data_IF_442012517588
#
_entry.id   IF_442012517588
#
_cell.length_a   1.000
_cell.length_b   1.000
_cell.length_c   1.000
_cell.angle_alpha   90.00
_cell.angle_beta   90.00
_cell.angle_gamma   90.00
#
_symmetry.space_group_name_H-M   'P 1'
#
loop_
_entity.id
_entity.type
_entity.pdbx_description
1 polymer ?
#
# COMPACT_ATOMS: atom_id res chain seq x y z
N UNK A 1 3.15 -16.26 4.87
CA UNK A 1 2.39 -14.86 3.49
C UNK A 1 1.37 -15.48 2.78
N UNK A 2 1.21 -14.53 2.10
CA UNK A 2 -0.22 -15.50 1.09
C UNK A 2 0.74 -15.11 -0.15
N UNK A 3 0.82 -15.76 -1.33
CA UNK A 3 1.85 -15.97 -2.09
C UNK A 3 0.73 -15.51 -3.44
N UNK A 4 -0.43 -15.63 -2.97
CA UNK A 4 -1.89 -14.83 -3.99
C UNK A 4 -2.26 -13.47 -3.91
N UNK A 5 -1.36 -12.59 -2.99
CA UNK A 5 -1.62 -11.51 -2.74
C UNK A 5 -0.27 -10.41 -4.05
N UNK A 6 0.07 -9.64 -3.54
CA UNK A 6 1.12 -8.85 -4.24
C UNK A 6 2.29 -9.28 -4.71
N UNK A 7 2.78 -9.15 -5.46
CA UNK A 7 3.89 -9.79 -5.97
C UNK A 7 5.09 -8.88 -5.87
N UNK A 8 6.44 -9.31 -5.21
CA UNK A 8 7.83 -8.63 -5.36
C UNK A 8 7.83 -7.56 -6.47
N UNK A 9 7.71 -6.13 -5.75
CA UNK A 9 8.27 -5.24 -7.13
C UNK A 9 9.41 -4.96 -7.88
N UNK A 10 9.45 -5.61 -9.42
CA UNK A 10 10.77 -5.43 -9.61
C UNK A 10 11.86 -4.55 -9.56
N UNK A 11 12.75 -4.62 -9.30
CA UNK A 11 14.17 -3.62 -9.17
C UNK A 11 15.11 -3.15 -10.90
N UNK A 12 14.88 -1.94 -10.16
CA UNK A 12 15.98 -1.42 -11.47
C UNK A 12 17.33 -1.05 -10.98
N UNK A 13 18.16 -1.46 -11.51
CA UNK A 13 19.59 -1.52 -11.61
C UNK A 13 20.36 -1.25 -12.79
N UNK A 14 20.66 -0.22 -13.08
CA UNK A 14 21.57 0.34 -13.88
C UNK A 14 20.29 0.62 -15.00
N UNK A 15 19.29 0.80 -15.28
CA UNK A 15 18.49 1.06 -15.82
C UNK A 15 17.62 0.38 -16.71
N UNK A 16 18.26 -1.13 -16.36
CA UNK A 16 17.45 -2.29 -16.26
C UNK A 16 16.24 -2.62 -15.43
N UNK A 17 15.35 -3.00 -15.94
CA UNK A 17 14.65 -3.97 -15.25
C UNK A 17 14.99 -5.63 -14.60
N UNK A 18 15.03 -5.59 -13.72
CA UNK A 18 15.50 -6.80 -13.16
C UNK A 18 14.28 -8.08 -12.47
N UNK A 19 13.69 -8.77 -13.17
CA UNK A 19 12.27 -9.47 -12.62
C UNK A 19 12.80 -10.08 -11.75
N UNK A 20 12.09 -9.73 -10.79
CA UNK A 20 11.76 -9.94 -9.48
C UNK A 20 11.27 -11.21 -9.15
N UNK A 21 12.05 -12.36 -8.28
CA UNK A 21 11.41 -13.65 -7.72
C UNK A 21 10.65 -13.96 -6.98
N UNK A 22 9.61 -14.77 -6.39
CA UNK A 22 9.65 -14.75 -5.40
C UNK A 22 10.41 -15.74 -4.48
N UNK A 23 9.61 -15.56 -3.10
CA UNK A 23 10.67 -16.07 -2.48
C UNK A 23 10.78 -17.83 -1.84
N UNK A 24 9.67 -18.69 -2.74
CA UNK A 24 10.28 -19.68 -2.47
C UNK A 24 10.46 -20.17 -3.81
N UNK A 25 11.29 -18.98 -4.51
CA UNK A 25 11.96 -20.16 -5.70
C UNK A 25 13.48 -19.71 -5.41
N UNK A 26 13.86 -19.33 -4.48
CA UNK A 26 14.96 -19.38 -3.47
C UNK A 26 15.74 -20.57 -3.61
N UNK A 27 16.79 -20.78 -3.27
CA UNK A 27 17.21 -22.72 -3.55
C UNK A 27 17.62 -22.49 -2.03
N UNK A 28 17.66 -21.53 -1.07
CA UNK A 28 17.55 -21.76 0.33
C UNK A 28 16.75 -22.09 0.48
N UNK A 29 15.34 -21.88 0.32
CA UNK A 29 13.55 -22.09 0.37
C UNK A 29 13.59 -23.18 1.48
N UNK A 30 13.63 -24.45 1.01
CA UNK A 30 13.65 -25.61 1.12
C UNK A 30 14.17 -25.91 2.50
N UNK A 31 15.38 -25.56 2.86
CA UNK A 31 16.84 -25.69 3.11
C UNK A 31 15.42 -24.85 5.10
N UNK A 32 15.48 -23.34 5.24
CA UNK A 32 14.97 -22.57 6.02
C UNK A 32 13.77 -22.56 6.18
N UNK A 33 12.71 -23.49 5.26
CA UNK A 33 11.01 -23.20 5.55
C UNK A 33 10.79 -24.45 5.44
N UNK A 34 10.04 -25.01 6.66
CA UNK A 34 9.61 -26.07 7.11
C UNK A 34 8.18 -26.48 6.35
N UNK A 35 7.69 -27.94 6.20
CA UNK A 35 6.08 -27.80 5.38
C UNK A 35 5.15 -26.85 5.60
N UNK A 36 4.42 -26.41 4.67
CA UNK A 36 3.51 -25.10 4.61
C UNK A 36 2.43 -25.86 5.38
N UNK A 37 1.79 -24.87 6.37
CA UNK A 37 0.25 -24.93 7.32
C UNK A 37 -0.51 -24.04 6.63
N UNK A 38 -1.73 -24.99 6.22
CA UNK A 38 -2.16 -23.94 5.31
C UNK A 38 -3.62 -23.67 5.96
N UNK A 39 -3.88 -22.67 6.46
CA UNK A 39 -5.29 -21.98 7.41
C UNK A 39 -6.15 -21.50 6.48
N UNK A 40 -7.59 -22.32 6.46
CA UNK A 40 -8.71 -22.59 5.92
C UNK A 40 -9.64 -21.60 6.02
N UNK A 41 -9.53 -21.05 7.70
CA UNK A 41 -10.87 -20.65 8.26
C UNK A 41 -10.59 -18.87 8.20
N UNK A 42 -11.76 -18.23 7.35
CA UNK A 42 -12.00 -16.80 7.55
C UNK A 42 -12.34 -16.17 8.53
N UNK A 43 -11.35 -15.34 9.18
CA UNK A 43 -11.85 -14.56 9.88
C UNK A 43 -12.39 -12.95 10.11
N UNK A 44 -11.98 -12.26 9.04
CA UNK A 44 -12.03 -11.21 9.03
C UNK A 44 -13.57 -10.45 7.84
N UNK A 45 -13.84 -11.71 7.48
CA UNK A 45 -15.40 -11.50 6.96
C UNK A 45 -16.39 -12.56 7.18
N UNK A 46 -17.36 -12.36 8.20
CA UNK A 46 -18.49 -13.13 8.95
C UNK A 46 -19.34 -14.11 7.51
N UNK A 47 -19.98 -12.77 6.61
CA UNK A 47 -20.60 -12.90 5.81
C UNK A 47 -19.70 -14.37 4.55
N UNK A 48 -20.20 -15.95 4.40
CA UNK A 48 -19.83 -16.86 3.94
C UNK A 48 -19.71 -16.92 2.24
N UNK A 49 -20.95 -15.51 1.35
CA UNK A 49 -21.02 -15.76 0.28
C UNK A 49 -20.03 -14.36 0.18
N UNK A 50 -19.56 -13.49 0.72
CA UNK A 50 -18.38 -12.40 0.41
C UNK A 50 -17.51 -13.30 0.55
N UNK A 51 -16.81 -14.47 1.72
CA UNK A 51 -15.70 -15.19 1.65
C UNK A 51 -15.63 -15.79 0.17
N UNK A 52 -16.76 -16.81 -0.20
CA UNK A 52 -16.53 -17.63 -1.60
C UNK A 52 -16.29 -16.48 -2.85
N UNK A 53 -16.63 -15.37 -2.61
CA UNK A 53 -16.14 -14.06 -3.56
C UNK A 53 -14.85 -14.01 -3.66
N UNK A 54 -14.79 -13.78 -2.57
CA UNK A 54 -13.40 -13.59 -2.26
C UNK A 54 -11.80 -14.40 -2.56
N UNK A 55 -12.44 -15.63 -2.56
CA UNK A 55 -11.73 -16.81 -2.95
C UNK A 55 -11.68 -16.87 -4.48
N UNK A 56 -12.48 -16.54 -5.20
CA UNK A 56 -13.08 -16.93 -6.49
C UNK A 56 -11.81 -15.86 -7.05
N UNK A 57 -11.47 -14.23 -6.08
CA UNK A 57 -11.03 -13.41 -6.88
C UNK A 57 -9.40 -13.60 -6.72
N UNK A 58 -9.08 -14.16 -5.59
CA UNK A 58 -7.82 -15.01 -5.22
C UNK A 58 -7.15 -15.79 -5.92
N UNK A 59 -8.11 -17.14 -6.60
CA UNK A 59 -7.42 -17.73 -7.74
C UNK A 59 -7.66 -17.42 -8.83
N UNK A 60 -8.06 -16.68 -9.59
CA UNK A 60 -8.35 -15.67 -10.92
C UNK A 60 -9.82 -16.30 -11.05
N UNK A 61 -10.56 -16.87 -10.98
CA UNK A 61 -11.93 -18.33 -11.18
C UNK A 61 -13.16 -17.27 -10.82
N UNK A 62 -12.99 -16.00 -11.46
CA UNK A 62 -15.04 -15.41 -10.84
C UNK A 62 -15.96 -16.09 -11.29
N UNK A 63 -17.07 -16.08 -10.89
CA UNK A 63 -18.22 -16.47 -11.64
C UNK A 63 -18.83 -15.23 -12.44
N UNK A 64 -19.92 -15.56 -13.44
CA UNK A 64 -20.52 -14.51 -13.72
C UNK A 64 -21.46 -13.49 -12.57
N UNK A 65 -21.77 -14.70 -11.87
CA UNK A 65 -22.24 -14.34 -10.33
C UNK A 65 -21.54 -12.87 -9.54
N UNK A 66 -20.57 -13.66 -9.16
CA UNK A 66 -19.45 -12.58 -8.36
C UNK A 66 -19.09 -11.34 -8.89
N UNK A 67 -18.86 -11.79 -10.38
CA UNK A 67 -18.42 -10.36 -11.46
C UNK A 67 -19.79 -9.10 -11.22
N UNK A 68 -20.79 -9.51 -11.19
CA UNK A 68 -22.27 -9.15 -11.25
C UNK A 68 -22.60 -8.02 -9.91
N UNK A 69 -22.18 -8.54 -8.77
CA UNK A 69 -22.03 -8.81 -7.38
C UNK A 69 -21.02 -7.15 -7.47
N UNK A 70 -19.87 -7.75 -7.72
CA UNK A 70 -18.60 -7.03 -7.51
C UNK A 70 -18.95 -5.50 -8.74
N UNK A 71 -19.69 -5.52 -9.75
CA UNK A 71 -20.03 -4.58 -10.28
C UNK A 71 -21.25 -3.58 -9.44
N UNK A 72 -22.23 -4.05 -9.02
CA UNK A 72 -23.04 -3.77 -8.16
C UNK A 72 -22.82 -2.71 -7.12
N UNK A 73 -21.76 -3.22 -6.60
CA UNK A 73 -20.51 -2.34 -5.21
C UNK A 73 -20.46 -0.93 -5.84
N UNK A 74 -20.37 -0.50 -6.89
CA UNK A 74 -20.27 0.71 -8.24
C UNK A 74 -20.64 2.31 -7.42
N UNK A 75 -22.24 1.98 -6.22
CA UNK A 75 -22.80 2.65 -5.99
C UNK A 75 -22.87 3.37 -4.67
N UNK A 76 -23.03 4.91 -4.41
CA UNK A 76 -22.83 5.57 -3.44
C UNK A 76 -23.26 4.45 -1.84
N UNK A 77 -22.25 4.86 -0.87
CA UNK A 77 -22.70 4.34 -0.03
C UNK A 77 -22.92 5.47 1.12
N UNK A 78 -23.79 5.50 2.28
CA UNK A 78 -24.45 6.64 2.75
C UNK A 78 -23.40 5.78 3.68
N UNK A 79 -22.90 6.73 4.94
CA UNK A 79 -22.32 6.32 6.33
C UNK A 79 -22.76 7.16 7.30
N UNK A 80 -23.53 6.45 8.03
CA UNK A 80 -24.18 7.08 9.11
C UNK A 80 -23.21 7.87 10.14
N UNK A 81 -22.09 7.35 10.21
CA UNK A 81 -20.77 8.26 11.57
C UNK A 81 -20.40 9.05 10.86
N UNK A 82 -20.63 9.71 9.35
CA UNK A 82 -20.14 10.83 8.43
C UNK A 82 -18.36 10.13 8.60
N UNK A 83 -17.89 9.07 9.22
CA UNK A 83 -16.85 8.73 8.91
C UNK A 83 -16.41 7.90 7.55
N UNK A 84 -15.77 8.87 6.80
CA UNK A 84 -15.32 8.70 5.18
C UNK A 84 -14.66 7.19 5.06
N UNK A 85 -14.85 6.20 3.99
CA UNK A 85 -14.06 5.35 4.09
C UNK A 85 -12.78 5.73 3.74
N UNK A 86 -11.67 4.30 3.93
CA UNK A 86 -10.58 4.39 3.39
C UNK A 86 -10.53 3.79 1.98
N UNK A 87 -10.17 4.98 0.82
CA UNK A 87 -9.66 5.00 -0.13
C UNK A 87 -8.61 3.85 -0.87
N UNK A 88 -8.83 2.88 -1.78
CA UNK A 88 -7.46 2.54 -2.28
C UNK A 88 -7.31 2.65 -3.59
N UNK A 89 -6.12 2.53 -3.91
CA UNK A 89 -5.83 3.00 -5.51
C UNK A 89 -4.18 2.45 -5.69
N UNK A 90 -4.14 2.59 -7.14
CA UNK A 90 -3.02 1.75 -8.02
C UNK A 90 -1.21 2.21 -7.87
N UNK A 91 -2.04 3.93 -7.73
CA UNK A 91 -0.73 4.66 -8.01
C UNK A 91 -0.32 5.77 -6.98
N UNK A 92 0.91 5.96 -6.20
CA UNK A 92 0.87 7.04 -5.33
C UNK A 92 0.90 8.25 -5.48
N UNK A 93 0.44 8.58 -6.97
CA UNK A 93 0.02 9.76 -7.23
C UNK A 93 -1.38 9.96 -7.02
N UNK A 94 -2.25 8.63 -7.50
CA UNK A 94 -3.75 8.74 -6.92
C UNK A 94 -3.97 9.17 -5.81
N UNK A 95 -3.26 8.89 -4.39
CA UNK A 95 -3.65 8.56 -3.18
C UNK A 95 -3.09 9.55 -2.74
N UNK A 96 -2.24 10.44 -3.37
CA UNK A 96 -1.85 12.12 -2.71
C UNK A 96 -2.58 12.71 -3.33
N UNK A 97 -3.34 12.72 -4.37
CA UNK A 97 -4.39 13.40 -5.35
C UNK A 97 -5.44 13.35 -4.09
N UNK A 98 -6.15 11.91 -3.85
CA UNK A 98 -7.53 11.82 -3.12
C UNK A 98 -7.02 12.49 -1.26
N UNK A 99 -6.17 12.13 -1.30
CA UNK A 99 -5.36 12.70 0.29
C UNK A 99 -5.53 14.42 0.24
N UNK A 100 -4.56 15.17 -0.85
CA UNK A 100 -4.74 16.60 -0.56
C UNK A 100 -6.09 16.88 -0.59
N UNK A 101 -6.99 16.48 -1.59
CA UNK A 101 -8.73 16.64 -2.25
C UNK A 101 -9.52 16.84 -0.50
N UNK A 102 -9.24 15.43 -0.33
CA UNK A 102 -10.25 15.55 1.21
C UNK A 102 -9.51 16.98 2.35
N UNK A 103 -7.82 16.48 2.32
CA UNK A 103 -7.32 17.67 3.58
C UNK A 103 -7.85 18.53 3.05
N UNK A 104 -7.89 19.13 1.35
CA UNK A 104 -8.37 20.84 1.54
C UNK A 104 -9.93 21.13 1.73
N UNK A 105 -10.65 19.95 2.31
CA UNK A 105 -11.98 20.31 2.60
C UNK A 105 -12.00 19.91 4.08
N UNK A 106 -11.16 19.86 4.71
CA UNK A 106 -11.74 19.96 6.30
C UNK A 106 -11.22 21.34 6.54
N UNK A 107 -12.31 21.92 7.59
CA UNK A 107 -12.51 23.49 7.62
C UNK A 107 -11.00 24.02 9.10
N UNK A 108 -10.65 22.83 9.33
CA UNK A 108 -9.61 22.98 10.44
C UNK A 108 -8.10 23.68 9.62
N UNK A 109 -7.64 24.97 10.82
CA UNK A 109 -6.60 25.50 10.12
C UNK A 109 -5.36 24.68 9.74
N UNK A 110 -4.86 24.85 9.06
CA UNK A 110 -3.29 24.16 8.29
C UNK A 110 -1.95 24.19 9.16
N UNK A 111 -1.59 23.59 9.66
CA UNK A 111 -0.24 23.38 9.87
C UNK A 111 1.18 22.67 9.26
N UNK A 112 2.28 23.16 8.88
CA UNK A 112 2.78 22.61 7.77
C UNK A 112 4.21 22.58 8.52
N UNK A 113 4.55 21.12 8.28
CA UNK A 113 5.62 20.52 9.07
C UNK A 113 6.97 20.43 7.79
N UNK A 114 8.17 20.89 7.96
CA UNK A 114 9.13 20.68 6.87
C UNK A 114 10.02 20.07 7.39
N UNK A 115 10.91 18.65 6.83
CA UNK A 115 11.27 18.03 7.22
C UNK A 115 12.86 18.44 7.05
N UNK A 116 13.54 18.01 7.99
CA UNK A 116 14.84 18.57 8.58
C UNK A 116 15.65 17.51 8.12
N UNK A 117 16.79 17.63 6.89
CA UNK A 117 17.39 16.23 6.02
C UNK A 117 19.50 16.57 6.53
N UNK A 118 19.90 15.58 7.01
CA UNK A 118 21.52 16.10 6.54
C UNK A 118 22.36 14.70 5.95
N UNK A 119 23.95 15.37 5.70
CA UNK A 119 23.97 14.35 5.15
C UNK A 119 25.00 13.48 5.82
N UNK A 120 24.77 12.39 5.63
CA UNK A 120 25.74 10.68 6.18
C UNK A 120 26.59 10.44 5.78
N UNK A 121 27.53 9.42 6.14
CA UNK A 121 28.37 8.60 5.21
C UNK A 121 28.25 7.54 4.89
N UNK A 122 28.54 7.30 3.63
CA UNK A 122 28.36 6.13 3.09
C UNK A 122 29.12 4.38 3.62
N UNK A 123 29.06 2.99 3.02
CA UNK A 123 29.60 2.32 4.13
C UNK A 123 30.67 2.03 4.31
N UNK A 124 31.95 2.92 3.34
CA UNK A 124 32.78 3.41 3.11
C UNK A 124 33.34 4.08 3.51
N UNK A 125 32.60 5.13 4.63
CA UNK A 125 33.01 5.88 5.37
C UNK A 125 32.92 7.37 4.36
N UNK A 126 32.72 7.84 2.76
CA UNK A 126 32.63 8.60 2.18
C UNK A 126 31.64 9.60 2.49
N UNK A 127 31.80 10.65 2.55
CA UNK A 127 30.60 12.03 2.52
C UNK A 127 29.99 11.99 1.44
N UNK A 128 28.28 11.55 1.82
CA UNK A 128 27.61 11.73 1.07
C UNK A 128 27.59 13.30 0.42
N UNK A 129 27.04 13.50 -1.07
CA UNK A 129 27.09 14.81 -1.12
C UNK A 129 25.47 14.95 -1.32
N UNK A 130 24.97 16.40 -1.33
CA UNK A 130 24.12 16.79 -1.44
C UNK A 130 22.56 16.08 -2.72
N UNK A 131 23.66 15.76 -4.07
CA UNK A 131 22.37 15.19 -4.75
C UNK A 131 22.55 13.57 -4.65
N UNK A 132 23.48 13.17 -3.99
CA UNK A 132 23.53 11.68 -3.28
C UNK A 132 22.55 11.34 -2.46
N UNK A 133 21.88 12.26 -1.66
CA UNK A 133 21.37 12.73 -0.40
C UNK A 133 19.94 12.62 -1.05
N UNK A 134 19.69 13.85 -2.12
CA UNK A 134 18.44 13.90 -2.19
C UNK A 134 17.44 12.66 -3.41
N UNK A 135 18.67 12.33 -3.99
CA UNK A 135 18.44 10.71 -4.95
C UNK A 135 18.22 9.34 -3.98
N UNK A 136 18.73 9.26 -2.69
CA UNK A 136 18.57 8.31 -1.37
C UNK A 136 17.28 8.86 -0.81
N UNK A 137 17.21 9.96 -0.84
CA UNK A 137 15.51 10.16 0.31
C UNK A 137 14.25 10.75 -0.21
N UNK A 138 14.78 10.79 -1.81
CA UNK A 138 13.54 10.25 -3.06
C UNK A 138 12.71 8.59 -3.20
N UNK A 139 13.61 8.08 -2.63
CA UNK A 139 13.45 6.41 -2.53
C UNK A 139 12.50 6.45 -1.39
N UNK A 140 12.49 7.41 0.08
CA UNK A 140 11.74 6.80 0.67
C UNK A 140 10.46 7.26 0.98
N UNK A 141 9.39 7.15 1.91
CA UNK A 141 8.12 7.31 1.72
C UNK A 141 7.79 8.65 2.23
N UNK A 142 8.76 9.57 3.14
CA UNK A 142 8.61 10.63 3.88
C UNK A 142 8.34 11.83 3.39
N UNK A 143 7.30 12.26 2.84
CA UNK A 143 7.40 13.89 2.12
C UNK A 143 8.16 14.93 2.98
N UNK A 144 8.55 15.67 2.08
CA UNK A 144 9.90 16.86 2.88
C UNK A 144 9.12 17.84 3.05
N UNK A 145 7.52 18.25 2.90
CA UNK A 145 6.25 18.92 3.75
C UNK A 145 5.50 18.25 3.67
N UNK A 146 4.50 18.23 5.06
CA UNK A 146 4.05 17.52 5.53
C UNK A 146 2.78 18.58 5.68
N UNK A 147 1.76 19.05 5.13
CA UNK A 147 0.36 19.59 6.15
C UNK A 147 -0.26 18.55 6.48
N UNK A 148 -0.83 19.24 7.72
CA UNK A 148 -2.16 18.53 8.41
C UNK A 148 -3.11 19.47 9.00
N UNK A 149 -4.39 19.24 8.89
CA UNK A 149 -5.31 20.01 9.56
C UNK A 149 -6.53 19.22 10.59
N UNK A 150 -6.56 20.08 11.28
CA UNK A 150 -7.41 19.36 12.71
C UNK A 150 -8.64 19.11 12.03
N UNK A 151 -9.08 17.90 12.58
CA UNK A 151 -10.57 17.58 11.76
C UNK A 151 -11.11 18.00 13.23
N UNK A 152 -12.92 17.77 12.87
CA UNK A 152 -13.48 18.12 13.80
C UNK A 152 -13.35 16.79 14.62
N UNK A 153 -12.65 16.87 15.75
CA UNK A 153 -12.79 15.42 16.89
C UNK A 153 -14.18 15.46 17.66
N UNK A 154 -14.83 14.50 17.22
CA UNK A 154 -15.95 13.84 17.89
C UNK A 154 -15.93 13.86 19.46
N UNK A 155 -16.30 14.85 19.86
CA UNK A 155 -16.39 14.68 21.36
C UNK A 155 -17.50 14.23 21.72
#
# INVERSE_FOLDING_TARGET
GDFCQLPPVPNKRDGKTVLARFAFEAETWETCVGPPVVLKKVFRQKDQGFVNMLNEMRFGEMSESTINIFRGLNRNVNYEDNVQPTELFPHREQVDGANRTRLSQLPGESQTYVAFDTTGTDLNGNKVNDVQRDRLLDRLVVPKILTLKVSIAYS
#
